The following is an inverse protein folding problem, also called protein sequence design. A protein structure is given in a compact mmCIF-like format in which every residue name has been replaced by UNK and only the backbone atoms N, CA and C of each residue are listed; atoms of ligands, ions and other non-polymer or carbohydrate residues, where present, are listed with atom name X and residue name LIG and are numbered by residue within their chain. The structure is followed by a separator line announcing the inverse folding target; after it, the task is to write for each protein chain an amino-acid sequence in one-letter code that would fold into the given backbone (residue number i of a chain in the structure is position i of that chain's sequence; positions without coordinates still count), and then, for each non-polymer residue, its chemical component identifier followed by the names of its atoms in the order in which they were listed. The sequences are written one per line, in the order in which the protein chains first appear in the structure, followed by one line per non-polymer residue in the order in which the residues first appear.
data_IF_257853184707
#
_entry.id   IF_257853184707
#
_cell.length_a   1.000
_cell.length_b   1.000
_cell.length_c   1.000
_cell.angle_alpha   90.00
_cell.angle_beta   90.00
_cell.angle_gamma   90.00
#
_symmetry.space_group_name_H-M   'P 1'
#
loop_
_entity.id
_entity.type
_entity.pdbx_description
1 polymer ?
#
# COMPACT_ATOMS: atom_id res chain seq x y z
N UNK A 1 -3.20 20.77 22.56
CA UNK A 1 -1.90 19.98 22.42
C UNK A 1 -0.54 20.92 22.11
N UNK A 2 0.01 21.04 22.92
CA UNK A 2 1.37 22.00 23.01
C UNK A 2 2.33 21.12 22.11
N UNK A 3 2.86 21.56 20.51
CA UNK A 3 3.66 21.35 19.94
C UNK A 3 4.66 21.49 20.54
N UNK A 4 5.61 20.53 21.24
CA UNK A 4 6.88 20.91 21.90
C UNK A 4 7.83 21.44 20.68
N UNK A 5 8.38 22.40 20.78
CA UNK A 5 8.95 23.19 20.07
C UNK A 5 10.26 21.75 19.51
N UNK A 6 10.87 21.55 18.39
CA UNK A 6 11.69 20.69 18.08
C UNK A 6 13.21 21.58 17.69
N UNK A 7 13.71 21.49 19.47
CA UNK A 7 15.43 22.57 19.00
C UNK A 7 16.03 22.27 18.13
N UNK A 8 16.23 23.36 17.14
CA UNK A 8 17.26 22.76 15.59
C UNK A 8 18.74 23.06 16.12
N UNK A 9 19.08 22.67 14.96
CA UNK A 9 20.61 22.71 15.39
C UNK A 9 21.53 24.20 15.12
N UNK A 10 20.74 24.76 14.56
CA UNK A 10 21.01 26.23 15.00
C UNK A 10 21.32 26.80 16.15
N UNK A 11 19.84 26.32 17.17
CA UNK A 11 20.16 26.57 18.34
C UNK A 11 20.81 26.30 19.62
N UNK A 12 21.03 24.81 19.29
CA UNK A 12 22.49 24.44 20.10
C UNK A 12 23.72 25.07 20.09
N UNK A 13 23.92 25.39 18.56
CA UNK A 13 25.27 26.61 17.85
C UNK A 13 24.89 27.82 18.85
N UNK A 14 23.93 28.26 19.00
CA UNK A 14 23.75 29.90 19.40
C UNK A 14 23.97 29.61 21.46
N UNK A 15 23.17 28.28 21.88
CA UNK A 15 23.68 28.28 23.16
C UNK A 15 25.15 28.06 23.05
N UNK A 16 25.57 27.58 22.68
CA UNK A 16 26.81 26.84 22.98
C UNK A 16 27.70 28.27 22.94
N UNK A 17 27.31 28.97 21.85
CA UNK A 17 28.50 30.47 21.84
C UNK A 17 28.15 31.06 22.84
N UNK A 18 27.06 31.45 23.43
CA UNK A 18 26.30 31.86 24.40
C UNK A 18 26.96 31.48 25.86
N UNK A 19 27.12 30.05 26.29
CA UNK A 19 27.98 29.47 27.18
C UNK A 19 29.37 29.87 27.29
N UNK A 20 29.80 29.66 26.23
CA UNK A 20 31.27 30.11 26.37
C UNK A 20 31.85 31.44 26.57
N UNK A 21 30.94 32.25 26.18
CA UNK A 21 31.06 34.12 26.64
C UNK A 21 30.74 34.10 28.14
N UNK A 22 29.77 33.36 28.42
CA UNK A 22 29.45 33.46 29.98
C UNK A 22 30.74 32.68 30.48
N UNK A 23 31.44 31.45 30.28
CA UNK A 23 32.59 30.79 30.57
C UNK A 23 34.10 31.69 30.67
N UNK A 24 33.86 32.96 30.14
CA UNK A 24 35.25 33.98 29.70
C UNK A 24 34.75 34.52 30.38
N UNK A 25 35.91 34.62 31.54
CA UNK A 25 36.21 35.63 32.85
C UNK A 25 35.86 35.18 34.29
N UNK A 26 34.95 34.26 34.61
CA UNK A 26 34.55 33.58 35.91
C UNK A 26 36.15 33.54 36.58
N UNK A 27 36.00 34.08 37.82
CA UNK A 27 37.08 33.59 38.94
C UNK A 27 36.50 32.28 39.70
N UNK A 28 35.43 32.11 40.17
CA UNK A 28 34.79 31.51 40.80
C UNK A 28 35.01 29.79 40.14
N UNK A 29 35.99 28.93 40.48
CA UNK A 29 35.89 27.74 40.21
C UNK A 29 35.02 26.22 40.25
N UNK A 30 34.14 26.21 40.72
CA UNK A 30 33.12 25.19 40.69
C UNK A 30 31.91 25.90 39.43
N UNK A 31 32.09 26.88 39.35
CA UNK A 31 30.69 27.91 38.64
C UNK A 31 31.26 27.42 37.23
N UNK A 32 32.91 27.58 36.76
CA UNK A 32 33.28 27.45 35.64
C UNK A 32 33.42 25.85 35.25
N UNK A 33 33.46 24.95 36.44
CA UNK A 33 33.58 23.22 35.85
C UNK A 33 31.96 23.04 35.41
N UNK A 34 31.11 24.17 35.74
CA UNK A 34 29.73 23.53 35.71
C UNK A 34 29.25 23.95 34.54
N UNK A 35 29.73 25.31 34.14
CA UNK A 35 29.21 25.57 33.09
C UNK A 35 29.74 24.89 31.75
N UNK A 36 31.63 24.37 31.89
CA UNK A 36 32.19 24.14 30.91
C UNK A 36 31.45 21.79 30.91
N UNK A 37 30.71 21.45 31.56
CA UNK A 37 30.23 20.73 31.51
C UNK A 37 28.83 20.58 30.62
N UNK A 38 28.21 21.52 31.05
CA UNK A 38 26.90 21.91 29.81
C UNK A 38 27.44 21.99 28.68
N UNK A 39 28.36 22.75 28.61
CA UNK A 39 29.14 23.05 26.91
C UNK A 39 29.26 21.76 26.23
N UNK A 40 29.93 20.72 27.09
CA UNK A 40 30.45 19.32 26.67
C UNK A 40 28.56 18.46 25.99
N UNK A 41 28.31 18.68 26.84
CA UNK A 41 26.38 18.08 27.11
C UNK A 41 25.86 18.54 25.33
N UNK A 42 25.86 19.43 25.11
CA UNK A 42 25.60 20.36 24.62
C UNK A 42 26.16 19.97 23.29
N UNK A 43 27.73 19.65 22.57
CA UNK A 43 28.65 19.18 22.05
C UNK A 43 28.26 17.89 21.65
N UNK A 44 27.70 17.19 22.49
CA UNK A 44 27.55 15.98 22.10
C UNK A 44 26.24 15.93 21.42
N UNK A 45 25.00 16.34 22.00
CA UNK A 45 23.81 16.43 21.28
C UNK A 45 23.82 16.95 19.45
N UNK A 46 24.94 17.74 19.56
CA UNK A 46 24.66 18.63 18.09
C UNK A 46 25.09 17.45 17.30
N UNK A 47 26.22 16.81 17.95
CA UNK A 47 27.14 15.12 17.00
C UNK A 47 25.71 14.59 17.09
N UNK A 48 25.50 14.35 17.57
CA UNK A 48 23.71 13.10 17.38
C UNK A 48 23.16 13.23 16.55
N UNK A 49 22.68 14.89 16.90
CA UNK A 49 21.83 15.16 15.83
C UNK A 49 22.38 15.29 14.13
N UNK A 50 24.01 15.37 13.85
CA UNK A 50 24.49 15.31 12.76
C UNK A 50 24.54 14.05 12.53
N UNK A 51 24.73 13.45 13.21
CA UNK A 51 25.02 11.55 12.57
C UNK A 51 23.16 10.96 12.65
N UNK A 52 22.07 11.50 12.86
CA UNK A 52 20.53 10.99 12.54
C UNK A 52 20.24 11.72 11.48
N UNK A 53 20.98 13.07 10.94
CA UNK A 53 20.54 13.90 9.86
C UNK A 53 21.28 12.69 9.01
N UNK A 54 22.30 12.69 8.92
CA UNK A 54 23.13 11.92 7.83
C UNK A 54 22.27 10.39 7.65
N UNK A 55 22.66 9.62 8.53
CA UNK A 55 21.90 8.62 8.35
C UNK A 55 20.48 8.36 7.88
N UNK A 56 19.59 9.76 8.19
CA UNK A 56 18.29 10.26 7.20
C UNK A 56 18.16 10.18 5.82
N UNK A 57 19.31 10.83 5.14
CA UNK A 57 19.71 11.07 4.13
C UNK A 57 20.18 10.10 3.02
N UNK A 58 20.99 9.11 3.79
CA UNK A 58 21.49 8.09 3.28
C UNK A 58 20.71 7.14 2.61
N UNK A 59 20.08 7.35 1.60
CA UNK A 59 19.04 6.42 0.40
C UNK A 59 19.70 4.63 0.72
N UNK A 60 18.98 3.98 1.50
CA UNK A 60 19.15 1.95 1.17
C UNK A 60 18.99 1.41 -0.18
N UNK A 61 19.80 0.79 -0.50
CA UNK A 61 19.78 -0.32 -1.43
C UNK A 61 18.67 -0.92 -1.63
N UNK A 62 17.40 -0.71 -3.14
CA UNK A 62 16.26 -1.33 -3.21
C UNK A 62 16.42 -2.69 -3.96
N UNK A 63 16.00 -3.95 -3.30
CA UNK A 63 16.31 -5.27 -3.93
C UNK A 63 15.18 -5.24 -5.06
N UNK A 64 15.46 -5.54 -6.33
CA UNK A 64 14.71 -5.12 -7.75
C UNK A 64 14.28 -6.65 -8.02
N UNK A 65 13.46 -7.00 -8.19
CA UNK A 65 12.32 -8.28 -8.35
C UNK A 65 12.60 -8.17 -10.02
N UNK A 66 12.77 -9.56 -10.85
CA UNK A 66 11.89 -9.95 -12.33
C UNK A 66 11.41 -10.55 -12.30
N UNK A 67 10.12 -10.49 -12.85
CA UNK A 67 9.44 -11.74 -13.65
C UNK A 67 10.09 -12.73 -14.20
N UNK A 68 9.79 -13.72 -14.43
CA UNK A 68 10.73 -15.31 -15.13
C UNK A 68 10.38 -15.04 -16.54
N UNK A 69 11.88 -15.58 -17.36
CA UNK A 69 12.06 -15.25 -18.68
C UNK A 69 12.86 -14.11 -18.95
N UNK A 70 12.65 -12.74 -18.43
CA UNK A 70 13.49 -11.69 -18.71
C UNK A 70 14.75 -11.67 -18.01
N UNK A 71 16.06 -11.60 -19.32
CA UNK A 71 17.15 -11.21 -18.81
C UNK A 71 17.36 -10.23 -17.95
N UNK A 72 17.82 -10.51 -16.50
CA UNK A 72 18.28 -9.55 -15.30
C UNK A 72 19.08 -8.21 -16.25
N UNK A 73 20.10 -8.30 -17.50
CA UNK A 73 20.56 -7.11 -17.60
C UNK A 73 19.51 -6.41 -19.06
N UNK A 74 18.96 -6.66 -19.30
CA UNK A 74 17.77 -5.95 -19.93
C UNK A 74 17.10 -4.79 -19.16
N UNK A 75 16.94 -5.00 -17.91
CA UNK A 75 16.13 -4.38 -16.70
C UNK A 75 17.27 -2.91 -16.51
N UNK A 76 17.15 -1.89 -16.36
CA UNK A 76 17.76 -0.86 -15.87
C UNK A 76 17.46 -1.33 -14.11
N UNK A 77 18.83 -1.10 -13.81
CA UNK A 77 19.38 -0.81 -12.14
C UNK A 77 18.46 -0.02 -11.46
N UNK A 78 17.65 0.13 -10.77
CA UNK A 78 16.67 0.91 -9.81
C UNK A 78 18.01 1.43 -8.95
N UNK A 79 18.85 1.14 -8.24
CA UNK A 79 20.04 1.50 -7.41
C UNK A 79 20.76 2.15 -8.31
N UNK A 80 21.31 1.87 -9.68
CA UNK A 80 21.86 3.12 -10.35
C UNK A 80 21.51 4.51 -10.74
N UNK A 81 20.13 4.34 -11.21
CA UNK A 81 19.11 5.76 -11.37
C UNK A 81 19.17 6.15 -10.16
N UNK A 82 18.95 5.97 -8.91
CA UNK A 82 18.85 6.29 -7.18
C UNK A 82 20.61 6.60 -6.67
N UNK A 83 21.65 6.37 -7.16
CA UNK A 83 22.94 6.95 -6.93
C UNK A 83 23.21 5.91 -6.11
N UNK A 84 22.70 4.69 -5.54
CA UNK A 84 23.28 3.81 -4.86
C UNK A 84 23.63 2.54 -4.98
N UNK A 85 23.66 2.40 -6.25
CA UNK A 85 24.75 1.23 -6.34
C UNK A 85 25.92 0.67 -6.45
N UNK A 86 26.78 0.11 -5.81
CA UNK A 86 28.05 -0.19 -5.58
C UNK A 86 28.57 -1.28 -6.74
N UNK A 87 27.75 -1.65 -7.35
CA UNK A 87 28.43 -3.09 -8.37
C UNK A 87 28.82 -2.15 -9.87
N UNK A 88 29.15 -1.41 -10.11
CA UNK A 88 29.10 -0.80 -11.11
C UNK A 88 29.01 -1.31 -12.69
N UNK A 89 30.21 -1.95 -13.12
CA UNK A 89 30.13 -2.64 -14.77
C UNK A 89 29.67 -4.03 -14.55
N UNK A 90 29.93 -4.63 -13.07
CA UNK A 90 29.45 -5.78 -12.81
C UNK A 90 27.89 -6.57 -12.35
N UNK A 91 27.04 -4.96 -12.12
CA UNK A 91 25.60 -4.69 -11.46
C UNK A 91 24.52 -5.83 -12.59
N UNK A 92 24.25 -6.91 -12.02
CA UNK A 92 23.07 -7.77 -12.47
C UNK A 92 22.25 -7.33 -13.37
N UNK A 93 21.95 -5.72 -13.16
CA UNK A 93 20.94 -5.13 -14.10
C UNK A 93 21.28 -4.39 -14.73
N UNK A 94 21.34 -3.53 -16.06
CA UNK A 94 21.82 -2.51 -16.61
C UNK A 94 22.09 -1.36 -16.01
N UNK A 95 23.45 -0.53 -16.26
CA UNK A 95 23.83 0.53 -15.94
C UNK A 95 23.99 1.70 -17.14
N UNK A 96 23.22 1.35 -18.29
CA UNK A 96 22.88 2.98 -19.26
C UNK A 96 21.99 3.13 -19.28
N UNK A 97 22.58 4.77 -18.82
CA UNK A 97 22.49 6.03 -18.92
C UNK A 97 21.33 5.86 -20.41
N UNK A 98 20.23 5.42 -20.60
CA UNK A 98 19.72 5.54 -21.24
C UNK A 98 18.59 7.08 -21.78
N UNK A 99 19.59 7.84 -23.06
CA UNK A 99 18.99 9.24 -23.40
C UNK A 99 17.37 8.81 -22.95
N UNK A 100 16.63 9.65 -22.19
CA UNK A 100 15.27 9.75 -22.48
C UNK A 100 14.85 9.94 -24.08
N UNK A 101 14.49 8.63 -24.75
CA UNK A 101 13.92 8.54 -25.54
C UNK A 101 12.67 9.52 -25.75
N UNK A 102 12.52 10.77 -25.90
CA UNK A 102 11.18 11.34 -25.77
C UNK A 102 9.87 10.21 -25.62
N UNK A 103 9.11 10.63 -24.54
CA UNK A 103 8.08 9.59 -24.82
C UNK A 103 7.48 9.10 -26.00
N UNK A 104 7.49 8.43 -26.69
CA UNK A 104 6.18 8.36 -28.37
C UNK A 104 5.34 7.93 -26.95
N UNK A 105 4.29 9.05 -26.80
CA UNK A 105 3.51 9.29 -26.22
C UNK A 105 2.19 8.78 -26.32
N UNK A 106 2.39 7.52 -26.83
CA UNK A 106 1.18 6.18 -26.95
C UNK A 106 1.46 5.46 -25.46
N UNK A 107 1.36 5.74 -24.67
CA UNK A 107 1.00 4.82 -23.82
C UNK A 107 -0.39 5.63 -23.38
N UNK A 108 -1.74 4.84 -24.83
CA UNK A 108 -2.96 5.07 -24.51
C UNK A 108 -3.46 5.34 -23.31
N UNK A 109 -3.90 5.84 -22.74
CA UNK A 109 -4.78 5.93 -21.12
C UNK A 109 -5.71 4.73 -21.79
N UNK A 110 -5.81 3.78 -21.52
CA UNK A 110 -6.80 2.87 -21.61
C UNK A 110 -7.61 2.78 -20.08
N UNK A 111 -8.18 4.16 -20.09
CA UNK A 111 -9.32 4.37 -18.98
C UNK A 111 -10.38 3.57 -19.80
N UNK A 112 -11.31 2.74 -18.86
CA UNK A 112 -12.37 2.30 -19.19
C UNK A 112 -13.33 2.96 -19.47
N UNK A 113 -13.81 3.02 -21.15
CA UNK A 113 -14.88 3.66 -21.62
C UNK A 113 -16.24 2.63 -21.11
N UNK A 114 -17.23 3.53 -20.50
CA UNK A 114 -18.42 3.45 -20.08
C UNK A 114 -19.14 3.12 -21.71
N UNK A 115 -20.12 2.09 -21.47
CA UNK A 115 -21.53 1.87 -22.65
C UNK A 115 -22.25 3.59 -22.59
N UNK A 116 -22.73 3.61 -23.76
CA UNK A 116 -23.20 4.99 -24.23
C UNK A 116 -24.98 4.46 -23.41
N UNK A 117 -25.29 4.97 -22.30
CA UNK A 117 -26.75 5.44 -21.63
C UNK A 117 -28.00 4.95 -23.12
N UNK A 118 -27.58 5.78 -24.10
CA UNK A 118 -28.60 6.32 -25.20
C UNK A 118 -28.64 4.83 -26.11
N UNK A 119 -27.23 4.03 -25.80
CA UNK A 119 -27.42 2.80 -26.79
C UNK A 119 -27.94 1.94 -25.96
N UNK A 120 -27.78 1.71 -24.86
CA UNK A 120 -28.38 0.46 -24.12
C UNK A 120 -30.06 0.96 -23.72
N UNK A 121 -30.66 1.92 -24.09
CA UNK A 121 -31.98 2.37 -24.04
C UNK A 121 -32.52 1.55 -25.29
N UNK A 122 -31.85 2.19 -26.40
CA UNK A 122 -31.88 1.57 -27.90
C UNK A 122 -32.14 0.03 -27.53
N UNK A 123 -31.23 -0.26 -26.88
CA UNK A 123 -31.20 -1.88 -27.03
C UNK A 123 -32.42 -2.65 -25.95
N UNK A 124 -32.45 -1.71 -25.08
CA UNK A 124 -33.87 -2.53 -24.40
C UNK A 124 -34.89 -2.43 -25.41
N UNK A 125 -35.55 -1.32 -26.00
CA UNK A 125 -36.22 -1.29 -26.86
C UNK A 125 -36.21 -1.52 -28.35
N UNK A 126 -35.48 -2.64 -28.35
CA UNK A 126 -35.21 -3.12 -29.64
C UNK A 126 -35.35 -2.51 -31.24
N UNK A 127 -34.69 -1.11 -30.85
CA UNK A 127 -34.41 0.04 -31.85
C UNK A 127 -33.10 0.19 -32.07
N UNK A 128 -32.53 -0.67 -32.07
CA UNK A 128 -30.96 -0.70 -32.50
C UNK A 128 -30.95 -1.46 -33.93
N UNK A 129 -30.39 -0.27 -34.68
CA UNK A 129 -30.33 -0.51 -35.99
C UNK A 129 -28.88 -0.63 -36.31
N UNK A 130 -28.32 -1.29 -37.74
CA UNK A 130 -27.24 -1.17 -38.36
C UNK A 130 -26.15 0.25 -38.23
N UNK A 131 -27.31 1.07 -38.58
CA UNK A 131 -27.34 2.44 -38.87
C UNK A 131 -27.67 3.55 -37.65
N UNK A 132 -27.43 3.06 -36.42
CA UNK A 132 -28.04 3.87 -35.29
C UNK A 132 -27.26 4.72 -34.42
N UNK A 133 -27.32 6.56 -34.69
CA UNK A 133 -26.16 7.15 -34.38
C UNK A 133 -26.82 7.87 -33.04
N UNK A 134 -25.78 8.09 -32.22
CA UNK A 134 -25.84 8.17 -30.54
C UNK A 134 -26.83 9.81 -30.91
N UNK A 135 -27.96 10.43 -30.37
CA UNK A 135 -28.69 11.49 -29.88
C UNK A 135 -27.56 12.35 -30.10
N UNK A 136 -26.39 12.35 -28.84
CA UNK A 136 -25.85 13.35 -28.95
C UNK A 136 -23.98 13.22 -29.59
N UNK A 137 -23.88 14.28 -30.45
CA UNK A 137 -23.11 14.07 -31.17
C UNK A 137 -21.05 13.97 -30.55
N UNK A 138 -21.08 14.35 -29.73
CA UNK A 138 -19.59 14.94 -29.18
C UNK A 138 -19.78 13.60 -27.95
N UNK A 139 -20.32 12.60 -28.27
CA UNK A 139 -20.41 11.45 -27.02
C UNK A 139 -18.86 10.82 -26.48
N UNK A 140 -18.59 10.73 -25.38
CA UNK A 140 -17.16 10.05 -25.37
C UNK A 140 -17.24 8.73 -25.16
N UNK A 141 -18.59 8.05 -24.94
CA UNK A 141 -18.98 6.95 -24.23
C UNK A 141 -19.11 5.48 -25.69
N UNK A 142 -18.63 4.77 -25.56
CA UNK A 142 -19.11 3.73 -26.30
C UNK A 142 -20.28 3.21 -27.47
N UNK A 143 -20.36 3.31 -28.77
CA UNK A 143 -21.74 3.31 -29.23
C UNK A 143 -21.74 2.45 -30.30
N UNK A 144 -20.80 1.23 -30.35
CA UNK A 144 -21.26 0.12 -30.95
C UNK A 144 -20.58 -1.28 -30.20
N UNK A 145 -21.75 -2.17 -30.63
CA UNK A 145 -20.96 -3.35 -30.27
C UNK A 145 -19.43 -4.07 -30.59
N UNK A 146 -18.46 -3.77 -29.97
CA UNK A 146 -17.71 -4.28 -30.67
C UNK A 146 -17.66 -5.45 -30.09
N UNK A 147 -17.76 -6.64 -31.21
CA UNK A 147 -17.80 -8.39 -31.42
C UNK A 147 -16.77 -8.30 -30.94
N UNK A 148 -15.79 -9.06 -29.23
CA UNK A 148 -14.95 -9.03 -28.64
C UNK A 148 -14.93 -10.55 -28.69
N UNK A 149 -14.47 -10.68 -30.60
CA UNK A 149 -14.04 -12.01 -30.89
C UNK A 149 -12.42 -12.33 -30.10
N UNK A 150 -12.61 -12.96 -29.02
CA UNK A 150 -11.39 -12.78 -28.08
C UNK A 150 -10.18 -13.37 -28.86
N UNK A 151 -8.76 -12.88 -29.09
CA UNK A 151 -8.32 -13.28 -29.48
C UNK A 151 -7.51 -14.49 -28.16
N UNK A 152 -7.76 -15.21 -28.47
CA UNK A 152 -7.12 -16.68 -27.98
C UNK A 152 -5.66 -17.16 -28.43
N UNK A 153 -4.88 -16.12 -27.66
CA UNK A 153 -3.98 -16.48 -28.53
C UNK A 153 -2.46 -16.51 -26.86
N UNK A 154 -3.50 -16.26 -25.24
CA UNK A 154 -2.10 -16.16 -24.72
C UNK A 154 -2.97 -16.29 -23.04
N UNK A 155 -4.44 -17.40 -23.27
CA UNK A 155 -4.68 -17.92 -21.72
C UNK A 155 -3.85 -19.04 -21.94
N UNK A 156 -2.90 -18.66 -20.85
CA UNK A 156 -2.01 -20.02 -20.04
C UNK A 156 -3.07 -20.89 -19.27
N UNK A 157 -3.41 -21.99 -19.31
CA UNK A 157 -3.93 -23.20 -19.40
C UNK A 157 -4.21 -22.62 -17.48
N UNK A 158 -5.05 -23.10 -16.88
CA UNK A 158 -4.63 -22.95 -15.63
C UNK A 158 -3.72 -23.71 -14.79
N UNK A 159 -3.88 -25.04 -15.47
CA UNK A 159 -2.74 -26.32 -14.97
C UNK A 159 -1.26 -25.37 -15.58
N UNK A 160 -1.09 -24.74 -16.49
CA UNK A 160 0.29 -24.41 -16.97
C UNK A 160 0.70 -23.20 -15.80
N UNK A 161 -0.17 -22.55 -15.39
CA UNK A 161 -0.08 -20.74 -14.66
C UNK A 161 -0.23 -21.84 -13.03
N UNK A 162 -0.53 -23.18 -12.62
CA UNK A 162 0.04 -23.64 -11.66
C UNK A 162 1.46 -24.36 -11.58
N UNK A 163 1.54 -25.26 -12.66
CA UNK A 163 2.82 -25.39 -13.34
C UNK A 163 4.17 -24.51 -12.65
N UNK A 164 4.24 -23.09 -13.25
CA UNK A 164 4.83 -22.00 -13.18
C UNK A 164 5.25 -21.78 -12.13
N UNK A 165 3.97 -21.55 -10.61
CA UNK A 165 3.94 -21.25 -9.72
C UNK A 165 4.33 -22.60 -8.68
N UNK A 166 3.99 -23.41 -9.11
CA UNK A 166 5.29 -24.40 -8.67
C UNK A 166 6.86 -24.31 -8.46
N UNK A 167 7.06 -23.77 -9.83
CA UNK A 167 8.61 -24.09 -10.52
C UNK A 167 9.26 -22.78 -9.72
N UNK A 168 8.13 -21.60 -9.40
CA UNK A 168 8.95 -19.94 -8.78
C UNK A 168 9.32 -20.81 -7.04
N UNK A 169 8.60 -21.59 -6.33
CA UNK A 169 8.68 -22.31 -4.91
C UNK A 169 9.77 -22.56 -4.76
N UNK A 170 10.39 -21.95 -3.29
CA UNK A 170 12.13 -22.42 -2.93
C UNK A 170 11.90 -23.61 -2.36
N UNK A 171 13.19 -24.40 -2.33
CA UNK A 171 13.10 -25.69 -1.47
C UNK A 171 13.01 -25.89 -0.22
N UNK A 172 12.91 -24.97 0.59
CA UNK A 172 12.08 -25.09 2.30
C UNK A 172 10.38 -25.54 2.34
N UNK A 173 9.96 -26.17 1.40
CA UNK A 173 8.62 -26.78 1.64
C UNK A 173 8.51 -28.12 2.24
N UNK A 174 7.51 -27.86 3.06
CA UNK A 174 7.07 -29.05 3.72
C UNK A 174 6.42 -30.37 2.82
N UNK A 175 6.48 -31.24 3.23
CA UNK A 175 6.43 -32.44 2.46
C UNK A 175 5.01 -32.78 2.73
N UNK A 176 4.23 -33.34 2.17
CA UNK A 176 2.61 -33.73 2.25
C UNK A 176 2.96 -34.93 2.98
N UNK A 177 3.63 -35.02 4.14
CA UNK A 177 2.96 -36.66 4.97
C UNK A 177 1.64 -36.21 5.57
N UNK A 178 1.46 -38.13 5.73
CA UNK A 178 0.32 -37.86 6.87
C UNK A 178 -0.03 -36.94 7.56
N UNK A 179 0.97 -37.19 8.62
CA UNK A 179 1.71 -36.21 10.06
C UNK A 179 1.08 -34.65 9.65
N UNK A 180 1.95 -34.00 8.63
CA UNK A 180 1.51 -32.87 8.26
C UNK A 180 0.15 -32.90 7.79
N UNK A 181 -0.63 -33.74 7.19
CA UNK A 181 -1.98 -33.42 6.49
C UNK A 181 -3.04 -33.26 7.75
N UNK A 182 -2.62 -33.98 8.77
CA UNK A 182 -3.14 -34.44 10.19
C UNK A 182 -3.34 -33.11 10.97
N UNK A 183 -2.11 -32.31 11.26
CA UNK A 183 -1.80 -31.06 11.56
C UNK A 183 -2.44 -30.08 10.80
N UNK A 184 -2.84 -30.03 9.20
CA UNK A 184 -3.54 -29.18 8.76
C UNK A 184 -4.39 -29.06 8.78
N UNK A 185 -5.19 -30.25 8.50
CA UNK A 185 -6.92 -30.50 9.02
C UNK A 185 -7.68 -30.11 10.32
N UNK A 186 -6.89 -30.19 11.70
CA UNK A 186 -7.25 -29.80 12.70
C UNK A 186 -6.82 -28.61 12.53
N UNK A 187 -5.68 -27.79 11.81
CA UNK A 187 -5.78 -26.25 12.00
C UNK A 187 -6.92 -25.81 11.31
N UNK A 188 -7.11 -26.42 9.75
CA UNK A 188 -8.37 -25.84 9.19
C UNK A 188 -10.01 -25.67 10.22
N UNK A 189 -10.25 -27.16 10.55
CA UNK A 189 -11.09 -27.42 11.72
C UNK A 189 -11.18 -25.85 12.91
N UNK A 190 -10.15 -26.06 13.43
CA UNK A 190 -10.40 -24.98 14.26
C UNK A 190 -10.45 -23.76 13.85
N UNK A 191 -9.99 -23.23 12.52
CA UNK A 191 -10.10 -22.21 11.95
C UNK A 191 -11.55 -21.69 10.82
N UNK A 192 -12.61 -22.99 10.81
CA UNK A 192 -13.67 -22.81 10.38
C UNK A 192 -14.64 -22.43 11.60
N UNK A 193 -14.42 -23.30 12.90
CA UNK A 193 -15.03 -23.33 14.55
C UNK A 193 -15.02 -21.70 14.93
N UNK A 194 -13.39 -21.38 14.73
CA UNK A 194 -13.23 -20.04 15.15
C UNK A 194 -14.09 -18.47 14.68
N UNK A 195 -14.10 -18.88 13.26
CA UNK A 195 -14.76 -18.20 12.28
C UNK A 195 -16.48 -18.16 12.36
N UNK A 196 -17.06 -19.36 12.73
CA UNK A 196 -18.40 -19.93 13.20
C UNK A 196 -18.97 -19.17 14.37
N UNK A 197 -18.03 -19.19 15.74
CA UNK A 197 -18.50 -18.62 16.97
C UNK A 197 -18.11 -16.89 16.63
N UNK A 198 -16.90 -16.33 15.70
CA UNK A 198 -17.17 -14.95 15.48
C UNK A 198 -18.38 -14.64 14.74
N UNK A 199 -18.97 -15.59 13.81
CA UNK A 199 -20.06 -15.02 13.08
C UNK A 199 -20.99 -14.57 14.08
N UNK A 200 -21.15 -15.72 14.84
CA UNK A 200 -22.60 -16.18 15.92
C UNK A 200 -22.37 -15.07 16.98
N UNK A 201 -21.01 -14.54 17.27
CA UNK A 201 -21.24 -13.37 18.24
C UNK A 201 -21.31 -12.25 17.14
N UNK A 202 -21.41 -11.87 16.22
CA UNK A 202 -22.04 -11.00 15.35
C UNK A 202 -23.15 -10.48 14.60
N UNK A 203 -24.06 -11.95 14.98
CA UNK A 203 -25.58 -12.24 14.35
C UNK A 203 -25.86 -11.01 16.29
N UNK A 204 -27.07 -10.36 15.57
CA UNK A 204 -27.57 -9.52 16.89
C UNK A 204 -28.72 -10.57 17.45
N UNK A 205 -28.46 -11.15 18.50
CA UNK A 205 -29.27 -11.37 19.01
C UNK A 205 -30.96 -11.47 19.13
N UNK A 206 -31.77 -12.40 18.37
CA UNK A 206 -33.22 -12.40 18.86
C UNK A 206 -34.08 -11.79 19.66
N UNK A 207 -33.79 -11.31 20.58
CA UNK A 207 -34.00 -10.84 22.04
C UNK A 207 -34.97 -9.81 21.75
N UNK A 208 -34.62 -9.10 20.83
CA UNK A 208 -34.89 -7.27 20.79
C UNK A 208 -36.25 -7.46 19.61
N UNK A 209 -36.71 -8.02 19.10
CA UNK A 209 -38.11 -8.29 18.06
C UNK A 209 -39.06 -9.09 18.68
N UNK A 210 -38.45 -9.91 20.06
CA UNK A 210 -39.78 -10.46 20.75
C UNK A 210 -40.19 -9.64 22.13
N UNK A 211 -39.51 -8.52 22.73
CA UNK A 211 -40.16 -7.76 23.05
C UNK A 211 -40.95 -6.51 22.94
N UNK A 212 -40.14 -5.91 21.46
CA UNK A 212 -41.17 -4.72 20.79
C UNK A 212 -42.27 -5.51 20.56
N UNK A 213 -42.79 -6.99 19.74
CA UNK A 213 -43.62 -7.63 19.25
C UNK A 213 -44.55 -7.67 20.54
N UNK A 214 -44.15 -7.95 21.33
CA UNK A 214 -45.04 -8.28 22.88
C UNK A 214 -45.62 -6.57 23.48
N UNK A 215 -45.04 -5.72 23.34
CA UNK A 215 -45.18 -4.25 23.63
C UNK A 215 -46.56 -3.51 22.74
N UNK A 216 -46.04 -4.38 21.23
CA UNK A 216 -46.98 -3.82 20.10
C UNK A 216 -48.41 -4.47 20.33
N UNK A 217 -47.99 -5.68 20.78
CA UNK A 217 -49.50 -6.49 20.88
C UNK A 217 -49.94 -5.96 21.96
N UNK A 218 -49.79 -5.86 23.18
CA UNK A 218 -50.50 -5.29 24.22
C UNK A 218 -50.98 -3.52 23.75
N UNK A 219 -50.15 -2.69 23.76
CA UNK A 219 -50.44 -1.34 22.87
C UNK A 219 -51.82 -1.62 22.03
N UNK A 220 -51.93 -2.46 21.64
CA UNK A 220 -53.34 -2.80 20.68
C UNK A 220 -54.35 -3.48 21.04
N UNK A 221 -53.77 -4.06 22.33
CA UNK A 221 -54.88 -4.58 23.22
C UNK A 221 -55.48 -3.69 24.10
N UNK A 222 -54.96 -2.61 24.11
CA UNK A 222 -55.65 -1.84 25.33
C UNK A 222 -56.19 -0.43 24.49
N UNK A 223 -55.91 -0.60 23.34
CA UNK A 223 -56.94 0.50 22.56
C UNK A 223 -57.74 -0.11 22.38
N UNK A 224 -58.22 -1.33 22.19
CA UNK A 224 -59.41 -2.16 21.77
C UNK A 224 -60.72 -2.08 23.02
N UNK A 225 -60.38 -1.99 24.15
CA UNK A 225 -60.85 -1.92 25.56
C UNK A 225 -61.41 -0.18 26.08
N UNK A 226 -60.97 0.56 25.44
CA UNK A 226 -61.21 2.04 25.63
C UNK A 226 -62.33 2.66 24.54
N UNK A 227 -62.79 2.01 23.44
CA UNK A 227 -64.20 2.07 22.26
C UNK A 227 -65.08 1.45 22.90
#
# INVERSE_FOLDING_TARGET
MAKKQQVTQKDIKAQIKELEEKTFGLKNKKQKAALEKQIEALRIKDNELKKNKIKKDMKQPIIQKIPVGVDPKTVQCINYVNKCCNEGLNCRFAHDTVKKVEKISIIEKNEPKHVCRFLIDALNNKEYSANWKCPFSKCSDIHKLIDLKGDTSAELSLEEYLELSRQSLGDNLTPLTEENFKIWKEKKLKKKLNIKKRLRLLLPVKKELNYLKTVLICLWMTTQQSN
#
